data_IF_583919141272
#
_entry.id   IF_583919141272
#
_cell.length_a   1.000
_cell.length_b   1.000
_cell.length_c   1.000
_cell.angle_alpha   90.00
_cell.angle_beta   90.00
_cell.angle_gamma   90.00
#
_symmetry.space_group_name_H-M   'P 1'
#
loop_
_entity.id
_entity.type
_entity.pdbx_description
1 polymer ?
#
# COMPACT_ATOMS: atom_id res chain seq x y z
N UNK A 1 41.50 37.54 -21.13
CA UNK A 1 40.41 38.68 -20.77
C UNK A 1 39.86 38.69 -21.45
N UNK A 2 38.51 38.79 -21.79
CA UNK A 2 37.02 39.31 -22.43
C UNK A 2 36.07 38.94 -21.25
N UNK A 3 35.68 39.73 -20.89
CA UNK A 3 34.74 40.36 -19.97
C UNK A 3 33.14 40.06 -20.41
N UNK A 4 32.22 39.23 -20.09
CA UNK A 4 30.66 39.03 -20.84
C UNK A 4 30.65 40.53 -19.54
N UNK A 5 30.03 41.29 -20.75
CA UNK A 5 28.69 42.22 -19.90
C UNK A 5 27.35 41.98 -19.84
N UNK A 6 26.96 41.76 -18.73
CA UNK A 6 25.28 41.81 -18.54
C UNK A 6 24.39 42.97 -18.88
N UNK A 7 24.09 42.78 -19.59
CA UNK A 7 22.83 44.19 -19.39
C UNK A 7 22.23 44.23 -18.43
N UNK A 8 22.18 45.85 -17.50
CA UNK A 8 21.73 46.20 -16.60
C UNK A 8 20.20 46.52 -16.75
N UNK A 9 19.87 46.17 -15.37
CA UNK A 9 18.10 46.50 -14.77
C UNK A 9 17.50 47.88 -15.60
N UNK A 10 16.58 48.19 -16.30
CA UNK A 10 15.69 49.26 -15.82
C UNK A 10 14.44 48.77 -16.60
N UNK A 11 13.12 48.53 -15.81
CA UNK A 11 11.98 48.38 -16.62
C UNK A 11 10.82 47.15 -15.99
N UNK A 12 10.92 46.25 -15.22
CA UNK A 12 10.20 45.66 -14.36
C UNK A 12 9.39 46.33 -13.76
N UNK A 13 7.95 46.03 -14.04
CA UNK A 13 6.77 46.73 -13.14
C UNK A 13 6.78 46.18 -11.55
N UNK A 14 6.36 46.92 -10.17
CA UNK A 14 6.70 46.11 -9.12
C UNK A 14 6.06 45.02 -8.58
N UNK A 15 6.98 44.23 -9.16
CA UNK A 15 6.31 42.32 -8.85
C UNK A 15 5.52 42.16 -7.52
N UNK A 16 4.35 42.27 -7.54
CA UNK A 16 3.90 40.92 -6.60
C UNK A 16 4.85 40.38 -6.38
N UNK A 17 5.36 40.07 -5.02
CA UNK A 17 6.42 39.11 -4.61
C UNK A 17 4.92 38.48 -4.22
N UNK A 18 4.64 36.75 -5.14
CA UNK A 18 4.38 35.65 -4.18
C UNK A 18 5.14 35.10 -3.73
N UNK A 19 4.69 35.77 -2.51
CA UNK A 19 5.58 34.64 -1.29
C UNK A 19 5.25 33.73 -1.37
N UNK A 20 5.44 32.64 -2.12
CA UNK A 20 4.74 31.27 -1.88
C UNK A 20 5.25 30.72 -0.44
N UNK A 21 4.66 30.97 0.13
CA UNK A 21 4.92 30.20 1.75
C UNK A 21 5.16 28.82 1.12
N UNK A 22 6.21 28.38 1.15
CA UNK A 22 6.39 27.21 0.95
C UNK A 22 5.84 26.60 1.99
N UNK A 23 5.20 26.26 2.87
CA UNK A 23 4.39 25.39 3.76
C UNK A 23 5.41 24.27 3.62
N UNK A 24 6.33 23.61 4.41
CA UNK A 24 7.44 23.02 4.45
C UNK A 24 7.04 21.68 5.76
N UNK A 25 5.60 20.80 4.65
CA UNK A 25 5.06 19.81 5.83
C UNK A 25 5.92 18.78 5.37
N UNK A 26 6.83 18.86 6.75
CA UNK A 26 8.28 17.58 7.45
C UNK A 26 7.12 16.36 7.53
N UNK A 27 7.53 15.36 6.45
CA UNK A 27 6.46 13.97 6.81
C UNK A 27 7.60 12.69 6.67
N UNK A 28 7.49 12.77 8.29
CA UNK A 28 8.76 11.30 8.59
C UNK A 28 7.60 9.99 8.23
N UNK A 29 8.19 9.15 7.06
CA UNK A 29 8.35 8.09 6.63
C UNK A 29 9.23 6.82 7.49
N UNK A 30 8.52 5.67 8.01
CA UNK A 30 9.46 4.45 8.68
C UNK A 30 8.65 3.33 7.47
N UNK A 31 9.72 2.62 7.44
CA UNK A 31 9.82 0.91 6.35
C UNK A 31 10.32 0.32 7.71
N UNK A 32 9.19 -0.84 7.88
CA UNK A 32 9.37 -1.53 8.85
C UNK A 32 9.50 -3.25 7.83
N UNK A 33 11.00 -3.78 7.80
CA UNK A 33 11.55 -4.81 7.04
C UNK A 33 12.15 -4.32 5.96
N UNK A 34 12.71 -3.22 5.86
CA UNK A 34 13.58 -2.60 4.92
C UNK A 34 14.72 -3.14 4.38
N UNK A 35 15.17 -3.90 5.16
CA UNK A 35 16.70 -4.59 4.64
C UNK A 35 16.21 -6.33 3.60
N UNK A 36 14.64 -6.45 3.23
CA UNK A 36 13.79 -7.61 2.85
C UNK A 36 14.23 -6.94 1.07
N UNK A 37 13.25 -7.91 0.31
CA UNK A 37 13.38 -7.50 -0.98
C UNK A 37 12.38 -6.82 -1.35
N UNK A 38 11.52 -6.06 -0.77
CA UNK A 38 10.05 -5.15 -1.16
C UNK A 38 10.81 -4.21 -0.81
N UNK A 39 11.93 -4.04 1.12
CA UNK A 39 11.81 -3.11 1.82
C UNK A 39 13.23 -1.99 1.36
N UNK A 40 13.85 -3.02 0.53
CA UNK A 40 15.45 -2.06 0.06
C UNK A 40 14.87 -1.43 -1.58
N UNK A 41 14.09 -1.79 -2.05
CA UNK A 41 13.62 -0.80 -3.17
C UNK A 41 12.50 0.01 -2.81
N UNK A 42 11.43 -0.36 -2.67
CA UNK A 42 10.79 0.60 -0.97
C UNK A 42 11.06 1.92 -0.99
N UNK A 43 12.18 1.34 -0.02
CA UNK A 43 13.07 2.88 0.79
C UNK A 43 13.69 3.23 -0.48
N UNK A 44 14.33 2.91 -1.17
CA UNK A 44 14.89 4.09 -2.52
C UNK A 44 13.83 4.63 -3.04
N UNK A 45 12.73 4.23 -3.25
CA UNK A 45 11.51 5.32 -4.08
C UNK A 45 11.27 6.23 -3.14
N UNK A 46 10.99 6.09 -1.63
CA UNK A 46 10.74 7.33 -1.12
C UNK A 46 11.60 7.97 -0.39
N UNK A 47 13.08 7.52 -0.47
CA UNK A 47 13.86 8.36 -0.32
C UNK A 47 13.91 9.43 -1.56
N UNK A 48 13.46 9.19 -2.88
CA UNK A 48 13.55 10.25 -3.54
C UNK A 48 11.76 10.84 -3.75
N UNK A 49 11.58 10.31 -2.58
CA UNK A 49 10.00 11.22 -2.41
C UNK A 49 9.92 12.09 -2.25
N UNK A 50 8.60 13.31 -3.06
CA UNK A 50 8.74 15.25 -2.51
C UNK A 50 8.12 15.27 -1.03
N UNK A 51 7.33 14.19 -0.96
CA UNK A 51 6.49 13.99 0.36
C UNK A 51 7.14 13.60 1.57
N UNK A 52 8.85 12.96 1.36
CA UNK A 52 9.36 12.25 2.80
C UNK A 52 10.23 13.29 2.90
N UNK A 53 10.16 14.04 3.78
CA UNK A 53 11.21 15.19 4.81
C UNK A 53 12.20 14.11 5.43
N UNK A 54 12.23 12.93 6.37
CA UNK A 54 13.10 11.88 6.99
C UNK A 54 12.69 10.42 6.76
N UNK A 55 13.14 10.23 6.54
CA UNK A 55 13.34 8.17 6.23
C UNK A 55 13.94 7.52 7.45
N UNK A 56 13.28 6.74 7.91
CA UNK A 56 13.74 6.02 8.85
C UNK A 56 13.71 4.30 8.75
N UNK A 57 14.14 3.75 8.84
CA UNK A 57 14.61 2.15 8.49
C UNK A 57 14.43 1.13 9.41
N UNK A 58 13.57 0.38 9.36
CA UNK A 58 13.93 -0.67 10.51
C UNK A 58 13.90 -2.03 9.85
N UNK A 59 14.76 -3.32 10.51
CA UNK A 59 14.69 -4.63 10.11
C UNK A 59 15.45 -5.23 11.07
N UNK A 60 15.07 -6.69 11.05
CA UNK A 60 15.88 -7.26 12.49
C UNK A 60 17.43 -7.69 11.72
N UNK A 61 17.95 -7.25 10.51
CA UNK A 61 19.31 -7.42 10.21
C UNK A 61 19.23 -5.92 8.82
N UNK A 62 20.73 -5.67 9.19
CA UNK A 62 21.13 -5.07 7.82
C UNK A 62 20.13 -3.57 7.88
N UNK A 63 19.53 -3.18 7.94
CA UNK A 63 18.98 -1.77 8.23
C UNK A 63 20.07 -0.52 7.95
N UNK A 64 20.91 -0.82 9.07
CA UNK A 64 22.20 0.32 8.92
C UNK A 64 22.78 0.51 7.56
N UNK A 65 23.12 -0.91 6.78
CA UNK A 65 23.66 -0.99 6.24
C UNK A 65 22.77 0.35 5.09
N UNK A 66 21.26 -0.49 4.85
CA UNK A 66 20.99 -0.03 3.66
C UNK A 66 20.50 1.29 3.61
N UNK A 67 20.14 1.80 5.14
CA UNK A 67 20.50 3.46 5.49
C UNK A 67 21.55 4.00 4.80
N UNK A 68 23.00 3.54 5.07
CA UNK A 68 24.37 3.76 4.85
C UNK A 68 24.32 3.94 3.27
N UNK A 69 23.80 2.90 2.68
CA UNK A 69 23.76 3.05 1.53
C UNK A 69 22.80 4.38 0.68
N UNK A 70 21.77 4.21 0.93
CA UNK A 70 20.24 5.02 0.85
C UNK A 70 20.98 6.64 1.40
N UNK A 71 21.75 6.92 1.91
CA UNK A 71 22.50 8.06 2.60
C UNK A 71 23.00 8.89 1.36
N UNK A 72 23.51 8.14 0.85
CA UNK A 72 24.50 8.82 -0.63
C UNK A 72 23.86 9.42 -1.60
N UNK A 73 22.68 8.95 -1.47
CA UNK A 73 21.31 9.64 -2.93
C UNK A 73 21.47 11.09 -2.21
N UNK A 74 22.15 12.23 -3.03
CA UNK A 74 21.50 13.81 -3.10
C UNK A 74 20.51 14.55 -3.08
N UNK A 75 19.03 13.76 -1.91
CA UNK A 75 18.22 14.11 -2.05
C UNK A 75 18.28 14.63 -0.18
N UNK A 76 17.01 15.24 -0.14
CA UNK A 76 17.07 16.02 1.14
C UNK A 76 16.58 15.67 2.47
N UNK A 77 15.82 14.51 2.19
CA UNK A 77 15.19 13.62 3.32
C UNK A 77 16.65 12.45 4.30
N UNK A 78 16.98 13.07 5.28
CA UNK A 78 18.06 12.28 6.26
C UNK A 78 17.33 10.58 6.05
N UNK A 79 18.67 9.28 6.45
CA UNK A 79 18.18 8.27 6.50
C UNK A 79 18.68 7.59 7.21
N UNK A 80 18.20 7.08 7.92
CA UNK A 80 18.19 6.31 9.68
C UNK A 80 18.03 5.04 9.38
N UNK A 81 18.54 3.89 9.94
CA UNK A 81 18.26 2.73 10.63
C UNK A 81 18.70 1.51 11.61
N UNK A 82 17.46 0.98 11.96
CA UNK A 82 17.32 0.83 13.08
C UNK A 82 17.67 -1.00 12.98
N UNK A 83 18.57 -1.32 14.07
CA UNK A 83 18.02 -2.92 14.23
C UNK A 83 17.03 -3.05 15.74
N UNK A 84 17.12 -4.15 16.10
CA UNK A 84 16.20 -4.62 17.52
C UNK A 84 16.61 -4.26 18.34
N UNK A 85 17.82 -3.88 18.66
CA UNK A 85 18.60 -3.72 20.22
C UNK A 85 17.99 -2.10 20.40
N UNK A 86 18.33 -2.51 21.97
CA UNK A 86 18.24 -0.83 22.51
C UNK A 86 16.31 -0.17 22.07
N UNK A 87 14.83 -1.02 22.04
CA UNK A 87 14.51 -0.20 21.59
C UNK A 87 14.15 0.23 20.28
N UNK A 88 15.05 -0.87 19.30
CA UNK A 88 14.94 -0.01 17.84
C UNK A 88 14.07 -0.02 16.91
N UNK A 89 13.12 -0.70 17.27
CA UNK A 89 11.60 -0.26 16.23
C UNK A 89 10.92 0.86 16.64
N UNK A 90 11.03 0.86 18.56
CA UNK A 90 10.08 2.16 19.05
C UNK A 90 10.84 3.21 18.33
N UNK A 91 12.36 3.49 18.27
CA UNK A 91 13.26 4.66 17.93
C UNK A 91 12.90 5.16 16.45
N UNK A 92 12.83 3.90 15.66
CA UNK A 92 12.21 3.97 14.06
C UNK A 92 11.29 4.57 13.22
N UNK A 93 9.89 4.02 14.18
CA UNK A 93 8.77 4.17 14.30
C UNK A 93 8.01 5.94 15.14
N UNK A 94 8.62 6.34 16.05
CA UNK A 94 8.74 6.95 16.63
C UNK A 94 8.78 8.71 16.20
N UNK A 95 7.46 9.20 16.08
CA UNK A 95 7.33 10.56 14.96
C UNK A 95 6.88 10.60 14.04
N UNK A 96 6.82 9.06 13.42
CA UNK A 96 6.31 8.77 12.33
C UNK A 96 4.92 9.44 11.51
N UNK A 97 4.78 9.79 10.34
CA UNK A 97 3.34 10.34 10.06
C UNK A 97 2.82 9.26 9.23
N UNK A 98 3.72 8.17 8.45
CA UNK A 98 3.61 7.28 8.09
C UNK A 98 4.36 5.92 7.87
N UNK A 99 3.99 4.74 8.46
CA UNK A 99 4.59 3.58 8.78
C UNK A 99 4.42 1.94 7.70
N UNK A 100 5.31 2.19 6.88
CA UNK A 100 5.17 1.03 5.64
C UNK A 100 5.88 -0.15 6.24
N UNK A 101 5.06 -0.98 6.37
CA UNK A 101 5.22 -2.86 7.05
C UNK A 101 5.01 -3.83 5.56
N UNK A 102 6.64 -3.77 4.73
CA UNK A 102 6.82 -4.97 4.11
C UNK A 102 7.21 -6.34 4.77
N UNK A 103 7.17 -6.08 6.28
CA UNK A 103 7.97 -7.12 6.94
C UNK A 103 7.50 -8.45 7.30
N UNK A 104 8.23 -9.86 7.26
CA UNK A 104 7.58 -10.84 6.92
C UNK A 104 8.23 -11.87 6.28
N UNK A 105 8.15 -13.30 6.58
CA UNK A 105 8.75 -14.46 5.98
C UNK A 105 8.83 -14.76 4.56
N UNK A 106 9.12 -14.88 3.42
CA UNK A 106 9.08 -15.50 2.94
C UNK A 106 8.53 -17.20 2.44
N UNK A 107 7.68 -17.80 2.03
CA UNK A 107 7.21 -19.23 1.94
C UNK A 107 8.49 -19.99 1.71
N UNK A 108 8.77 -20.69 2.65
CA UNK A 108 10.09 -21.86 2.40
C UNK A 108 9.40 -22.94 1.59
N UNK A 109 10.15 -23.74 1.24
CA UNK A 109 9.85 -25.61 0.40
C UNK A 109 9.28 -25.88 1.75
N UNK A 110 8.54 -26.65 1.49
CA UNK A 110 7.67 -27.44 2.88
C UNK A 110 7.17 -26.78 3.80
N UNK A 111 7.21 -25.56 4.09
CA UNK A 111 6.05 -24.71 4.69
C UNK A 111 4.51 -24.68 4.13
N UNK A 112 3.46 -25.13 4.85
CA UNK A 112 2.15 -25.24 4.72
C UNK A 112 1.95 -23.40 4.45
N UNK A 113 0.19 -22.99 4.48
CA UNK A 113 0.25 -21.72 4.36
C UNK A 113 -0.15 -21.46 6.23
N UNK A 114 -0.62 -22.24 6.57
CA UNK A 114 -1.13 -21.90 7.77
C UNK A 114 0.46 -21.42 9.04
N UNK A 115 1.38 -22.26 8.35
CA UNK A 115 2.90 -21.83 9.13
C UNK A 115 3.33 -20.78 8.55
N UNK A 116 3.07 -20.39 7.67
CA UNK A 116 3.55 -18.96 7.52
C UNK A 116 2.50 -17.94 7.67
N UNK A 117 1.58 -18.16 7.71
CA UNK A 117 0.43 -17.26 8.66
C UNK A 117 0.92 -17.36 10.03
N UNK A 118 1.04 -17.88 10.79
CA UNK A 118 1.37 -17.73 12.05
C UNK A 118 2.59 -17.19 12.57
N UNK A 119 3.78 -17.83 11.42
CA UNK A 119 4.86 -16.80 11.41
C UNK A 119 4.53 -15.21 11.07
N UNK A 120 4.30 -14.67 9.85
CA UNK A 120 3.75 -13.68 9.86
C UNK A 120 2.85 -12.95 10.68
N UNK A 121 1.90 -13.17 10.82
CA UNK A 121 1.13 -12.96 12.05
C UNK A 121 1.61 -12.31 13.54
N UNK A 122 2.35 -13.35 14.21
CA UNK A 122 3.19 -13.16 15.23
C UNK A 122 4.35 -12.02 15.08
N UNK A 123 5.22 -11.65 13.99
CA UNK A 123 5.82 -11.00 13.04
C UNK A 123 4.64 -9.08 12.94
N UNK A 124 3.68 -8.88 12.25
CA UNK A 124 2.73 -7.83 12.72
C UNK A 124 2.06 -7.67 13.66
N UNK A 125 1.90 -8.68 14.76
CA UNK A 125 1.77 -8.56 15.86
C UNK A 125 2.30 -7.78 16.72
N UNK A 126 3.52 -8.13 16.93
CA UNK A 126 4.61 -7.47 17.54
C UNK A 126 4.98 -6.10 16.85
N UNK A 127 4.94 -5.72 15.59
CA UNK A 127 4.96 -4.35 14.96
C UNK A 127 4.15 -3.98 15.66
N UNK A 128 2.93 -3.74 15.68
CA UNK A 128 1.73 -3.55 15.90
C UNK A 128 1.48 -3.11 17.33
N UNK A 129 2.26 -3.63 18.14
CA UNK A 129 2.55 -3.42 19.44
C UNK A 129 3.31 -1.79 19.41
N UNK A 130 4.71 -2.33 18.55
CA UNK A 130 5.05 -0.96 18.91
C UNK A 130 4.95 0.34 17.85
N UNK A 131 4.24 0.19 16.91
CA UNK A 131 3.26 1.30 16.52
C UNK A 131 2.53 1.72 17.17
N UNK A 132 1.69 0.78 18.12
CA UNK A 132 0.92 1.39 19.37
C UNK A 132 1.25 2.35 20.10
N UNK A 133 2.14 1.92 20.46
CA UNK A 133 2.76 2.60 21.92
C UNK A 133 3.27 4.08 21.26
N UNK A 134 4.47 3.94 19.75
CA UNK A 134 5.66 4.85 19.53
C UNK A 134 4.98 5.79 18.55
N UNK A 135 3.90 4.95 17.72
CA UNK A 135 3.29 6.19 16.52
C UNK A 135 1.84 6.15 16.66
N UNK A 136 0.77 6.05 17.55
CA UNK A 136 -0.04 5.98 17.55
C UNK A 136 -0.94 6.74 16.58
N UNK A 137 -0.58 7.82 15.97
CA UNK A 137 -1.45 8.55 14.93
C UNK A 137 -1.13 8.55 13.53
N UNK A 138 0.24 7.19 13.17
CA UNK A 138 0.64 7.02 12.03
C UNK A 138 -0.24 6.67 11.17
N UNK A 139 -0.33 7.14 9.73
CA UNK A 139 -0.27 5.88 8.69
C UNK A 139 0.10 4.40 8.29
N UNK A 140 -0.81 3.65 8.56
CA UNK A 140 0.19 2.66 8.48
C UNK A 140 -0.82 1.73 7.08
N UNK A 141 0.52 1.38 6.44
CA UNK A 141 0.35 0.37 5.64
C UNK A 141 0.88 -1.12 5.23
N UNK A 142 -0.09 -2.11 5.87
CA UNK A 142 0.71 -3.20 5.20
C UNK A 142 0.43 -3.88 4.09
N UNK A 143 1.82 -4.49 3.99
CA UNK A 143 2.53 -4.88 2.34
C UNK A 143 2.48 -6.49 2.83
N UNK A 144 2.43 -7.21 4.03
CA UNK A 144 3.00 -8.23 4.83
C UNK A 144 2.06 -9.33 4.56
N UNK A 145 2.02 -10.63 3.88
CA UNK A 145 0.50 -11.53 3.66
C UNK A 145 0.81 -12.15 4.61
N UNK A 146 -0.57 -13.07 4.92
CA UNK A 146 -1.57 -12.54 3.61
C UNK A 146 -2.26 -11.49 4.16
N UNK A 147 -2.42 -9.93 3.65
CA UNK A 147 -3.00 -9.38 3.96
C UNK A 147 -4.20 -9.16 4.51
N UNK A 148 -5.06 -9.88 3.92
CA UNK A 148 -6.36 -9.96 4.15
C UNK A 148 -6.49 -10.24 5.82
N UNK A 149 -5.70 -11.26 6.75
CA UNK A 149 -5.72 -11.61 7.74
C UNK A 149 -4.72 -10.42 8.42
N UNK A 150 -3.52 -10.31 8.50
CA UNK A 150 -2.49 -8.95 8.79
C UNK A 150 -3.18 -7.45 9.37
N UNK A 151 -4.21 -6.95 8.22
CA UNK A 151 -4.79 -5.60 8.68
C UNK A 151 -5.68 -6.07 9.65
N UNK A 152 -6.43 -7.50 10.07
CA UNK A 152 -7.50 -7.29 11.09
C UNK A 152 -6.72 -7.42 12.21
N UNK A 153 -5.40 -7.99 12.14
CA UNK A 153 -4.55 -7.96 13.46
C UNK A 153 -3.98 -7.07 14.17
N UNK A 154 -3.72 -6.01 13.22
CA UNK A 154 -3.45 -4.75 13.35
C UNK A 154 -4.27 -4.06 13.91
N UNK A 155 -5.65 -3.85 13.45
CA UNK A 155 -6.67 -3.54 14.03
C UNK A 155 -7.00 -3.81 15.32
N UNK A 156 -7.04 -5.21 15.61
CA UNK A 156 -7.35 -5.67 16.96
C UNK A 156 -6.14 -5.39 17.93
N UNK A 157 -4.66 -5.17 17.55
CA UNK A 157 -3.72 -4.53 18.12
C UNK A 157 -4.06 -3.48 18.90
N UNK A 158 -4.31 -2.48 17.77
CA UNK A 158 -4.44 -0.91 17.95
C UNK A 158 -6.09 -0.95 18.71
N UNK A 159 -6.97 -1.32 18.44
CA UNK A 159 -7.67 -1.50 19.58
C UNK A 159 -7.57 -1.70 21.05
N UNK A 160 -6.73 -2.83 21.28
CA UNK A 160 -6.68 -3.13 22.09
C UNK A 160 -5.53 -2.12 22.72
N UNK A 161 -5.19 -0.86 22.52
CA UNK A 161 -3.87 0.21 22.95
C UNK A 161 -5.05 1.33 22.96
N UNK A 162 -5.71 1.28 22.69
CA UNK A 162 -7.53 1.85 22.80
C UNK A 162 -6.39 3.50 21.86
N UNK A 163 -6.37 3.10 20.35
CA UNK A 163 -5.47 4.10 19.69
C UNK A 163 -6.27 3.74 18.03
N UNK A 164 -7.13 2.96 17.59
CA UNK A 164 -7.20 2.63 16.59
C UNK A 164 -8.17 3.50 16.13
N UNK A 165 -7.75 4.34 14.58
CA UNK A 165 -8.52 5.12 13.67
C UNK A 165 -8.10 4.06 12.56
N UNK A 166 -9.62 3.80 12.28
CA UNK A 166 -10.09 3.14 10.73
C UNK A 166 -9.24 3.82 9.50
N UNK A 167 -9.35 4.86 9.79
CA UNK A 167 -9.17 5.65 8.28
C UNK A 167 -7.36 5.80 8.15
N UNK A 168 -6.50 5.55 9.36
CA UNK A 168 -5.61 5.44 8.96
C UNK A 168 -4.54 3.93 8.79
N UNK A 169 -5.42 2.69 8.95
CA UNK A 169 -5.11 1.68 7.90
C UNK A 169 -5.63 1.28 7.09
N UNK A 170 -4.55 0.70 6.03
CA UNK A 170 -4.33 0.38 5.04
C UNK A 170 -3.78 -0.96 4.39
N UNK A 171 -4.37 -1.66 3.86
CA UNK A 171 -3.73 -2.87 3.23
C UNK A 171 -3.12 -2.77 2.14
N UNK A 172 -2.44 -2.86 1.29
CA UNK A 172 -2.01 -2.58 0.29
C UNK A 172 -1.80 -3.48 -0.64
N UNK A 173 -3.27 -3.32 -1.92
CA UNK A 173 -3.84 -3.86 -2.86
C UNK A 173 -3.22 -3.22 -4.00
N UNK A 174 -2.44 -2.07 -4.20
CA UNK A 174 -2.16 -1.52 -5.51
C UNK A 174 -1.53 -2.31 -6.43
N UNK A 175 -0.86 -3.30 -6.31
CA UNK A 175 -0.06 -4.20 -6.82
C UNK A 175 -1.27 -4.91 -7.97
N UNK A 176 -2.51 -5.27 -7.44
CA UNK A 176 -3.31 -5.82 -8.17
C UNK A 176 -3.65 -4.87 -9.42
N UNK A 177 -4.48 -3.28 -9.12
CA UNK A 177 -4.37 -2.45 -10.10
C UNK A 177 -3.37 -2.12 -11.18
N UNK A 178 -2.47 -2.71 -10.90
CA UNK A 178 -0.97 -2.17 -11.54
C UNK A 178 -1.00 -3.30 -12.14
N UNK A 179 -1.31 -4.60 -11.80
CA UNK A 179 -0.88 -5.46 -12.71
C UNK A 179 -2.31 -5.89 -13.60
N UNK A 180 -3.41 -5.31 -13.08
CA UNK A 180 -4.61 -5.10 -14.14
C UNK A 180 -4.88 -4.47 -14.77
N UNK A 181 -4.12 -3.13 -14.70
CA UNK A 181 -3.62 -2.34 -15.77
C UNK A 181 -3.18 -2.83 -17.05
N UNK A 182 -1.69 -3.19 -16.55
CA UNK A 182 -0.80 -3.94 -17.76
C UNK A 182 -1.12 -4.61 -18.26
N UNK A 183 -1.77 -5.88 -17.42
CA UNK A 183 -2.41 -6.93 -18.37
C UNK A 183 -3.77 -6.62 -19.18
N UNK A 184 -4.37 -5.40 -18.89
CA UNK A 184 -5.24 -5.10 -19.66
C UNK A 184 -5.09 -4.45 -20.89
N UNK A 185 -3.77 -3.70 -20.76
CA UNK A 185 -3.51 -2.74 -21.80
C UNK A 185 -2.66 -3.86 -22.84
N UNK A 186 -2.10 -4.86 -22.62
CA UNK A 186 -1.51 -5.72 -22.89
C UNK A 186 -2.76 -6.76 -24.03
N UNK A 187 -3.18 -7.06 -23.42
CA UNK A 187 -4.45 -7.71 -23.96
C UNK A 187 -5.44 -7.09 -24.78
N UNK A 188 -5.35 -5.65 -25.19
CA UNK A 188 -5.95 -4.44 -25.93
C UNK A 188 -5.00 -3.96 -26.92
N UNK A 189 -3.64 -4.89 -27.01
CA UNK A 189 -2.71 -4.52 -27.86
C UNK A 189 -1.81 -2.90 -27.52
N UNK A 190 -2.12 -2.38 -26.11
CA UNK A 190 -1.41 -1.09 -26.09
C UNK A 190 -0.19 -1.18 -25.35
N UNK A 191 0.30 -2.12 -25.32
CA UNK A 191 0.95 -2.39 -24.20
C UNK A 191 1.92 -1.33 -23.70
N UNK A 192 2.49 -0.71 -24.63
CA UNK A 192 3.58 1.00 -24.33
C UNK A 192 2.52 2.09 -23.44
N UNK A 193 1.41 1.61 -24.05
CA UNK A 193 0.20 2.89 -23.20
C UNK A 193 -0.21 2.37 -21.38
N UNK A 194 0.47 1.00 -21.31
CA UNK A 194 -0.32 0.70 -19.90
C UNK A 194 -0.51 1.68 -19.02
N UNK A 195 0.40 2.87 -18.62
CA UNK A 195 0.07 3.56 -17.87
C UNK A 195 -1.09 4.46 -17.95
N UNK A 196 -1.83 4.58 -19.02
CA UNK A 196 -3.00 5.41 -19.32
C UNK A 196 -4.43 4.49 -18.89
N UNK A 197 -4.10 3.23 -18.85
CA UNK A 197 -4.87 2.23 -18.04
C UNK A 197 -5.50 2.37 -16.67
N UNK A 198 -6.58 2.41 -16.21
CA UNK A 198 -6.99 2.19 -15.49
C UNK A 198 -8.02 0.96 -14.58
N UNK A 199 -7.76 0.02 -14.11
CA UNK A 199 -8.78 -1.18 -13.71
C UNK A 199 -8.84 -1.10 -12.49
N UNK A 200 -10.01 -1.17 -12.23
CA UNK A 200 -10.82 -0.88 -10.76
C UNK A 200 -10.33 -2.45 -10.26
N UNK A 201 -9.78 -2.90 -9.09
CA UNK A 201 -9.42 -3.98 -8.59
C UNK A 201 -10.19 -3.27 -7.22
N UNK A 202 -11.00 -4.68 -6.76
CA UNK A 202 -11.87 -4.59 -5.46
C UNK A 202 -11.92 -6.11 -4.67
N UNK A 203 -12.07 -6.35 -3.21
CA UNK A 203 -12.15 -7.25 -2.48
C UNK A 203 -11.33 -7.58 -1.49
N UNK A 204 -10.40 -8.86 -1.77
CA UNK A 204 -8.83 -8.56 -1.04
C UNK A 204 -7.17 -8.88 -1.95
N UNK A 205 -6.43 -9.20 -1.34
CA UNK A 205 -5.37 -9.33 -1.80
C UNK A 205 -4.87 -11.11 -1.71
N UNK A 206 -5.56 -12.07 -2.14
CA UNK A 206 -5.07 -12.97 -2.62
C UNK A 206 -6.07 -14.17 -3.77
N UNK A 207 -5.76 -14.52 -4.68
CA UNK A 207 -6.26 -15.40 -5.65
C UNK A 207 -7.92 -15.27 -5.31
N UNK A 208 -8.91 -15.47 -5.34
CA UNK A 208 -10.14 -15.40 -5.77
C UNK A 208 -10.79 -14.48 -4.89
N UNK A 209 -9.67 -13.62 -3.92
CA UNK A 209 -10.44 -12.58 -2.98
C UNK A 209 -10.14 -11.12 -4.36
N UNK A 210 -9.27 -11.39 -4.32
CA UNK A 210 -8.90 -10.26 -6.33
C UNK A 210 -10.06 -9.81 -6.88
N UNK A 211 -11.05 -8.79 -7.05
CA UNK A 211 -11.81 -8.66 -7.85
C UNK A 211 -11.53 -7.76 -8.86
N UNK A 212 -10.95 -7.88 -10.11
CA UNK A 212 -10.99 -7.07 -11.32
C UNK A 212 -12.35 -6.31 -11.95
N UNK A 213 -12.67 -5.38 -11.86
CA UNK A 213 -13.89 -4.81 -12.61
C UNK A 213 -13.44 -4.47 -13.80
N UNK A 214 -13.28 -5.72 -14.80
CA UNK A 214 -12.93 -5.33 -16.03
C UNK A 214 -14.09 -4.16 -17.11
N UNK A 215 -15.28 -4.66 -16.58
CA UNK A 215 -16.09 -3.27 -17.71
C UNK A 215 -16.20 -2.13 -16.85
N UNK A 216 -15.55 -1.91 -15.88
CA UNK A 216 -15.45 -0.24 -15.68
C UNK A 216 -13.61 0.13 -16.16
N UNK A 217 -12.78 -0.46 -16.88
CA UNK A 217 -11.99 -0.62 -17.23
C UNK A 217 -11.82 0.73 -18.06
N UNK A 218 -10.74 1.69 -17.85
CA UNK A 218 -10.47 2.69 -18.61
C UNK A 218 -9.18 2.80 -19.43
N UNK A 219 -9.01 2.91 -20.41
CA UNK A 219 -9.77 3.18 -21.82
C UNK A 219 -10.56 1.42 -21.85
N UNK A 220 -12.03 1.94 -22.18
CA UNK A 220 -12.83 0.86 -21.95
C UNK A 220 -12.22 -0.86 -22.75
N UNK A 221 -12.43 -1.77 -22.24
CA UNK A 221 -12.04 -2.94 -23.05
C UNK A 221 -13.22 -3.44 -22.89
N UNK A 222 -13.01 -4.53 -24.08
CA UNK A 222 -14.21 -5.22 -24.40
C UNK A 222 -13.52 -6.53 -25.05
N UNK A 223 -14.06 -7.65 -24.60
CA UNK A 223 -13.42 -8.72 -25.24
C UNK A 223 -14.77 -9.83 -25.28
N UNK A 224 -14.22 -11.65 -25.78
CA UNK A 224 -15.25 -12.45 -25.33
C UNK A 224 -15.24 -12.77 -24.13
N UNK A 225 -16.21 -13.74 -23.44
CA UNK A 225 -16.47 -14.04 -22.24
C UNK A 225 -15.19 -14.82 -21.81
N UNK A 226 -14.59 -15.35 -22.57
CA UNK A 226 -13.13 -16.49 -22.56
C UNK A 226 -12.24 -15.62 -22.34
N UNK A 227 -11.93 -14.68 -23.04
CA UNK A 227 -10.73 -13.27 -22.93
C UNK A 227 -10.87 -13.14 -21.47
N UNK A 228 -12.30 -12.86 -21.38
CA UNK A 228 -12.40 -12.01 -20.01
C UNK A 228 -11.89 -13.19 -18.58
N UNK A 229 -12.74 -14.13 -18.61
CA UNK A 229 -12.34 -15.28 -17.36
C UNK A 229 -10.81 -15.04 -17.52
N UNK A 230 -9.73 -15.47 -18.65
CA UNK A 230 -8.12 -15.47 -18.72
C UNK A 230 -7.43 -14.39 -18.05
N UNK A 231 -8.20 -13.83 -18.36
CA UNK A 231 -7.57 -12.74 -18.15
C UNK A 231 -7.60 -12.00 -16.47
N UNK A 232 -9.22 -12.36 -15.86
CA UNK A 232 -9.47 -12.27 -14.39
C UNK A 232 -8.40 -13.27 -13.87
N UNK A 233 -8.55 -14.71 -14.14
CA UNK A 233 -7.61 -15.22 -13.65
C UNK A 233 -5.98 -14.95 -13.51
N UNK A 234 -5.58 -14.61 -14.43
CA UNK A 234 -4.49 -13.63 -14.76
C UNK A 234 -4.04 -12.79 -13.50
N UNK A 235 -4.90 -11.90 -13.72
CA UNK A 235 -5.02 -10.90 -12.45
C UNK A 235 -4.59 -11.59 -10.88
N UNK A 236 -6.04 -12.51 -10.80
CA UNK A 236 -5.73 -12.89 -9.55
C UNK A 236 -4.84 -13.86 -9.06
N UNK A 237 -4.28 -14.49 -10.09
CA UNK A 237 -2.94 -15.47 -9.66
C UNK A 237 -1.67 -14.90 -9.95
N UNK A 238 -1.35 -14.09 -10.55
CA UNK A 238 -0.04 -13.23 -11.33
C UNK A 238 0.74 -12.93 -10.41
N UNK A 239 0.59 -12.86 -9.32
CA UNK A 239 1.87 -13.34 -7.96
C UNK A 239 2.43 -15.02 -8.15
N UNK A 240 1.92 -15.73 -8.76
CA UNK A 240 2.65 -16.89 -9.36
C UNK A 240 3.14 -17.64 -10.13
N UNK A 241 3.18 -16.44 -11.40
CA UNK A 241 3.99 -16.05 -12.68
C UNK A 241 5.13 -15.60 -12.51
N UNK A 242 5.42 -14.73 -11.34
CA UNK A 242 6.86 -14.27 -10.61
C UNK A 242 7.18 -15.14 -9.90
N UNK A 243 6.52 -16.12 -9.29
CA UNK A 243 7.35 -17.02 -7.97
C UNK A 243 8.05 -18.25 -8.72
N UNK A 244 7.07 -18.51 -10.26
CA UNK A 244 7.53 -19.85 -10.79
C UNK A 244 8.77 -18.82 -11.52
N UNK A 245 8.75 -17.91 -12.29
CA UNK A 245 9.24 -17.08 -12.99
C UNK A 245 11.19 -16.92 -12.19
N UNK A 246 10.87 -17.02 -10.72
CA UNK A 246 12.20 -17.02 -10.09
C UNK A 246 12.09 -18.52 -9.63
N UNK A 247 11.58 -19.75 -9.86
CA UNK A 247 12.35 -20.64 -9.35
C UNK A 247 11.88 -20.99 -8.32
N UNK A 248 11.10 -20.48 -7.73
CA UNK A 248 10.53 -20.51 -6.33
C UNK A 248 11.34 -19.78 -5.37
N UNK A 249 12.57 -18.86 -5.48
CA UNK A 249 13.02 -18.11 -4.97
C UNK A 249 12.67 -16.92 -4.13
N UNK A 250 11.37 -16.79 -4.17
CA UNK A 250 10.74 -15.26 -3.26
C UNK A 250 9.61 -15.04 -4.73
N UNK A 251 8.89 -14.29 -3.94
CA UNK A 251 7.83 -13.50 -5.03
C UNK A 251 8.17 -12.01 -5.52
N UNK A 252 6.94 -11.42 -5.93
CA UNK A 252 7.35 -10.02 -6.57
C UNK A 252 7.77 -8.98 -5.09
N UNK A 253 8.79 -8.54 -5.58
CA UNK A 253 9.57 -7.42 -5.09
C UNK A 253 9.68 -6.29 -5.37
N UNK A 254 9.92 -6.27 -6.58
CA UNK A 254 10.23 -4.40 -7.29
C UNK A 254 8.68 -3.97 -7.99
N UNK A 255 8.46 -4.95 -8.46
CA UNK A 255 6.51 -4.36 -8.65
C UNK A 255 5.48 -3.74 -7.50
N UNK A 256 6.27 -4.64 -6.24
CA UNK A 256 5.13 -4.63 -4.94
C UNK A 256 6.11 -3.31 -3.93
N UNK A 257 7.47 -3.16 -4.41
CA UNK A 257 8.35 -2.05 -3.97
C UNK A 257 7.30 -0.85 -5.01
N UNK A 258 7.28 -0.61 -6.32
CA UNK A 258 6.60 0.40 -6.58
C UNK A 258 5.04 0.65 -6.95
N UNK A 259 4.55 -0.17 -6.38
CA UNK A 259 2.96 -0.29 -6.18
C UNK A 259 2.70 0.40 -4.50
N UNK A 260 3.32 -0.23 -3.61
CA UNK A 260 3.38 0.29 -1.94
C UNK A 260 4.05 2.08 -2.28
N UNK A 261 5.22 2.68 -2.41
CA UNK A 261 5.83 3.59 -2.67
C UNK A 261 4.68 4.54 -3.45
N UNK A 262 3.61 4.30 -4.94
CA UNK A 262 3.19 5.25 -5.38
C UNK A 262 2.01 5.43 -4.22
N UNK A 263 1.00 3.87 -3.95
CA UNK A 263 0.17 4.35 -2.72
C UNK A 263 0.76 4.74 -1.46
N UNK A 264 1.70 5.00 -1.09
CA UNK A 264 2.58 5.53 0.05
C UNK A 264 2.28 7.12 -0.26
N UNK A 265 2.56 7.97 -1.57
CA UNK A 265 2.98 8.97 -2.12
C UNK A 265 1.25 9.72 -2.27
N UNK A 266 0.78 8.51 -2.61
CA UNK A 266 -0.77 9.55 -2.83
C UNK A 266 -1.46 9.68 -1.27
N UNK A 267 -1.10 8.46 -0.51
CA UNK A 267 -1.25 8.72 1.33
C UNK A 267 -0.53 10.29 1.59
N UNK A 268 0.53 10.50 1.80
CA UNK A 268 1.35 11.60 2.00
C UNK A 268 1.40 12.82 1.33
N UNK A 269 0.72 12.67 0.00
CA UNK A 269 0.03 13.97 -0.66
C UNK A 269 -1.48 14.34 -0.68
N UNK A 270 -1.94 13.57 0.00
CA UNK A 270 -3.60 13.54 0.83
C UNK A 270 -3.51 14.22 2.13
N UNK A 271 -2.80 13.80 3.00
CA UNK A 271 -1.88 14.53 4.28
C UNK A 271 -1.75 15.93 4.15
N UNK A 272 -1.12 16.13 2.88
CA UNK A 272 -0.75 17.74 2.76
C UNK A 272 -1.92 18.43 1.65
N UNK A 273 -3.53 17.61 2.02
CA UNK A 273 -4.01 18.24 1.34
C UNK A 273 -4.30 18.58 -0.31
N UNK A 274 -3.54 17.85 -1.13
CA UNK A 274 -3.51 17.22 -2.41
C UNK A 274 -4.41 16.32 -2.70
N UNK A 275 -5.42 16.94 -3.35
CA UNK A 275 -6.44 15.79 -4.09
C UNK A 275 -5.80 15.19 -4.91
N UNK A 276 -6.23 14.05 -5.14
CA UNK A 276 -6.14 12.94 -6.40
C UNK A 276 -6.60 13.23 -7.35
N UNK A 277 -6.57 12.95 -9.04
CA UNK A 277 -7.63 13.01 -9.84
C UNK A 277 -8.82 11.48 -10.26
N UNK A 278 -7.70 10.68 -9.32
CA UNK A 278 -8.47 9.74 -9.23
C UNK A 278 -8.64 8.55 -8.05
N UNK A 279 -9.64 7.81 -7.56
CA UNK A 279 -9.83 7.02 -6.66
C UNK A 279 -8.15 6.33 -5.99
N UNK A 280 -7.56 5.98 -5.17
CA UNK A 280 -7.07 5.06 -4.76
C UNK A 280 -7.96 3.77 -4.24
N UNK A 281 -7.60 3.04 -4.41
CA UNK A 281 -7.84 1.62 -3.38
C UNK A 281 -6.88 0.82 -2.80
N UNK A 282 -7.71 0.71 -1.82
CA UNK A 282 -7.02 -0.51 -0.42
C UNK A 282 -7.95 -1.50 0.30
N UNK A 283 -7.53 -1.86 0.85
CA UNK A 283 -8.07 -2.86 1.84
C UNK A 283 -8.10 -2.11 3.07
N UNK A 284 -9.72 -1.37 3.67
CA UNK A 284 -9.78 -1.01 4.55
C UNK A 284 -11.40 -1.76 5.49
N UNK A 285 -11.05 -1.12 6.71
CA UNK A 285 -12.02 -1.31 7.36
C UNK A 285 -13.13 -0.45 6.88
N UNK A 286 -14.81 -1.03 6.43
CA UNK A 286 -15.52 -0.47 6.11
C UNK A 286 -16.21 0.70 7.15
N UNK A 287 -15.91 0.65 8.65
CA UNK A 287 -15.99 1.53 9.46
C UNK A 287 -15.57 3.03 8.98
N UNK A 288 -14.08 3.09 8.33
CA UNK A 288 -13.63 4.22 7.82
C UNK A 288 -14.12 5.29 7.37
N UNK A 289 -15.51 5.25 6.74
CA UNK A 289 -16.71 5.80 6.26
C UNK A 289 -18.02 5.35 6.69
N UNK A 290 -18.78 5.74 7.44
CA UNK A 290 -19.97 4.53 7.48
C UNK A 290 -21.16 5.15 6.63
N UNK A 291 -21.26 5.95 5.58
CA UNK A 291 -22.02 5.98 5.01
C UNK A 291 -21.33 5.55 3.33
N UNK A 292 -20.27 5.29 3.05
CA UNK A 292 -19.45 4.50 1.83
C UNK A 292 -19.42 3.23 2.39
N UNK A 293 -19.00 2.79 3.58
CA UNK A 293 -19.19 1.19 3.77
C UNK A 293 -20.51 0.62 3.51
N UNK A 294 -21.35 1.81 4.34
CA UNK A 294 -22.49 0.82 4.16
C UNK A 294 -23.42 0.29 2.98
N UNK A 295 -23.05 1.70 2.10
CA UNK A 295 -23.23 1.43 0.49
C UNK A 295 -22.35 0.37 -0.12
N UNK A 296 -21.28 -0.15 0.19
CA UNK A 296 -20.40 -1.36 -0.19
C UNK A 296 -21.04 -2.51 0.42
N UNK A 297 -21.03 -2.58 1.57
CA UNK A 297 -22.30 -3.61 2.13
C UNK A 297 -23.48 -3.96 2.14
N UNK A 298 -24.56 -3.14 1.58
CA UNK A 298 -25.66 -3.14 0.76
C UNK A 298 -25.39 -4.04 -0.42
N UNK A 299 -24.02 -4.04 -1.18
CA UNK A 299 -23.73 -4.89 -2.22
C UNK A 299 -22.74 -6.11 -2.29
N UNK A 300 -21.95 -6.43 -1.25
CA UNK A 300 -21.61 -7.36 -1.00
C UNK A 300 -21.91 -8.38 -0.24
N UNK A 301 -22.73 -7.68 0.64
CA UNK A 301 -23.12 -8.55 2.52
C UNK A 301 -22.86 -7.82 3.27
N UNK A 302 -23.38 -7.64 4.74
CA UNK A 302 -23.29 -7.49 6.15
C UNK A 302 -22.26 -7.80 6.64
N UNK A 303 -21.39 -9.38 6.78
CA UNK A 303 -21.00 -9.74 7.19
C UNK A 303 -19.72 -9.36 7.19
N UNK A 304 -18.78 -8.93 6.38
CA UNK A 304 -17.65 -8.43 5.82
C UNK A 304 -17.18 -6.72 6.58
N UNK A 305 -16.50 -7.32 7.72
CA UNK A 305 -15.76 -5.74 7.73
C UNK A 305 -14.35 -4.73 7.16
N UNK A 306 -13.75 -5.71 6.75
CA UNK A 306 -12.69 -5.53 5.64
C UNK A 306 -13.02 -5.36 3.95
N UNK A 307 -12.43 -4.74 3.11
CA UNK A 307 -12.59 -4.87 1.61
C UNK A 307 -11.81 -3.94 1.27
N UNK A 308 -11.28 -4.06 -0.07
CA UNK A 308 -10.27 -3.38 -1.16
C UNK A 308 -11.52 -2.67 -1.41
N UNK A 309 -11.69 -1.12 -1.83
CA UNK A 309 -12.72 -0.43 -2.03
C UNK A 309 -11.80 0.72 -2.77
N UNK A 310 -12.46 1.33 -3.90
CA UNK A 310 -12.14 2.81 -4.22
C UNK A 310 -12.35 4.01 -3.21
N UNK A 311 -11.47 4.66 -2.71
CA UNK A 311 -11.28 5.86 -2.00
C UNK A 311 -10.91 6.87 -2.21
N UNK A 312 -11.89 8.11 -1.71
CA UNK A 312 -11.32 9.53 -2.19
C UNK A 312 -9.79 9.22 -0.35
N UNK A 313 -9.08 10.14 -0.43
CA UNK A 313 -7.44 10.60 0.37
C UNK A 313 -7.97 11.41 1.00
N UNK A 314 -7.91 12.04 2.10
CA UNK A 314 -7.90 13.43 2.58
C UNK A 314 -6.73 13.50 4.23
N UNK A 315 -6.44 14.67 4.60
CA UNK A 315 -5.44 14.92 5.10
C UNK A 315 -5.46 14.08 6.56
N UNK A 316 -6.39 13.10 6.64
CA UNK A 316 -6.66 12.34 7.58
C UNK A 316 -7.02 11.16 7.52
N UNK A 317 -6.48 10.70 6.33
CA UNK A 317 -6.49 9.14 5.77
C UNK A 317 -7.84 8.90 5.11
N UNK A 318 -8.47 8.19 5.16
CA UNK A 318 -10.08 7.55 4.54
C UNK A 318 -10.95 8.76 4.73
N UNK A 319 -11.18 10.15 3.52
CA UNK A 319 -12.29 10.81 3.58
C UNK A 319 -13.41 10.21 2.95
N UNK A 320 -13.56 9.24 1.88
CA UNK A 320 -14.55 8.64 1.75
C UNK A 320 -14.50 7.60 1.02
N UNK A 321 -15.28 6.36 1.40
CA UNK A 321 -15.73 5.08 0.96
C UNK A 321 -16.68 5.01 -0.78
N UNK A 322 -16.23 5.23 -1.75
CA UNK A 322 -16.82 5.35 -3.05
C UNK A 322 -17.32 4.25 -3.54
N UNK A 323 -18.49 4.50 -4.22
CA UNK A 323 -19.50 3.27 -4.69
C UNK A 323 -18.34 2.45 -5.67
N UNK A 324 -19.17 1.30 -5.85
CA UNK A 324 -18.50 0.31 -6.52
C UNK A 324 -18.60 0.29 -8.06
N UNK A 325 -19.31 1.21 -8.68
CA UNK A 325 -19.87 1.53 -9.66
C UNK A 325 -20.79 0.06 -9.98
N UNK A 326 -20.59 0.63 -11.64
CA UNK A 326 -22.31 -0.72 -12.18
C UNK A 326 -21.25 -2.10 -11.95
N UNK A 327 -21.47 -3.30 -11.45
CA UNK A 327 -21.07 -4.31 -11.36
C UNK A 327 -21.73 -5.32 -12.70
N UNK A 328 -20.98 -5.90 -13.36
CA UNK A 328 -21.66 -6.59 -14.36
C UNK A 328 -22.14 -8.23 -13.82
N UNK A 329 -23.26 -9.05 -13.98
CA UNK A 329 -23.20 -10.31 -13.70
C UNK A 329 -22.20 -11.02 -13.50
N UNK A 330 -21.13 -11.23 -14.04
CA UNK A 330 -19.95 -12.06 -13.91
C UNK A 330 -19.19 -11.52 -12.63
N UNK A 331 -18.94 -10.20 -12.56
CA UNK A 331 -18.23 -10.08 -11.24
C UNK A 331 -18.93 -10.05 -10.19
N UNK A 332 -20.03 -9.76 -10.33
CA UNK A 332 -21.28 -10.30 -9.07
C UNK A 332 -21.14 -11.61 -8.79
N UNK A 333 -20.62 -12.59 -9.75
CA UNK A 333 -20.32 -13.43 -8.83
C UNK A 333 -18.81 -13.89 -8.11
N UNK A 334 -18.03 -13.42 -9.10
CA UNK A 334 -16.41 -13.15 -8.71
C UNK A 334 -16.56 -13.08 -6.96
N UNK A 335 -17.02 -11.41 -6.81
CA UNK A 335 -17.26 -11.20 -5.65
C UNK A 335 -17.98 -11.86 -3.99
N UNK A 336 -18.69 -12.74 -4.70
CA UNK A 336 -19.43 -13.96 -3.79
C UNK A 336 -18.26 -14.90 -3.61
N UNK A 337 -17.90 -15.07 -4.61
CA UNK A 337 -16.58 -16.17 -4.31
C UNK A 337 -15.52 -15.39 -3.34
N UNK A 338 -15.03 -14.43 -3.59
CA UNK A 338 -14.24 -13.61 -2.91
C UNK A 338 -14.68 -13.60 -1.44
N UNK A 339 -15.88 -13.00 -1.27
CA UNK A 339 -16.68 -13.09 -0.01
C UNK A 339 -16.79 -14.12 0.79
N UNK A 340 -16.89 -15.29 0.47
CA UNK A 340 -16.58 -16.57 1.12
C UNK A 340 -15.17 -16.83 1.46
N UNK A 341 -14.26 -16.50 1.13
CA UNK A 341 -12.49 -16.82 1.47
C UNK A 341 -12.63 -15.31 2.07
N UNK A 342 -12.55 -14.11 2.15
CA UNK A 342 -12.30 -13.02 2.80
C UNK A 342 -13.29 -13.14 4.18
N UNK A 343 -14.05 -14.14 4.46
CA UNK A 343 -14.70 -14.17 6.18
C UNK A 343 -13.71 -14.95 6.67
N UNK A 344 -13.50 -16.34 6.35
CA UNK A 344 -12.21 -17.24 7.09
C UNK A 344 -10.95 -16.12 6.99
N UNK A 345 -10.62 -15.24 6.55
CA UNK A 345 -9.19 -15.01 6.58
C UNK A 345 -9.47 -13.35 7.40
N UNK A 346 -10.90 -12.56 7.80
CA UNK A 346 -10.78 -11.75 8.56
C UNK A 346 -10.86 -12.50 10.12
N UNK A 347 -11.56 -13.65 9.93
CA UNK A 347 -11.96 -14.22 11.13
C UNK A 347 -10.48 -15.00 11.98
N UNK A 348 -9.78 -15.47 11.12
CA UNK A 348 -7.90 -15.70 11.85
C UNK A 348 -7.46 -14.43 11.71
N UNK A 349 -7.59 -13.54 11.21
CA UNK A 349 -6.88 -12.13 12.02
C UNK A 349 -7.48 -11.92 13.38
N UNK A 350 -8.73 -11.51 13.11
CA UNK A 350 -9.32 -11.07 14.47
C UNK A 350 -9.26 -12.08 15.62
N UNK A 351 -8.69 -13.58 15.58
CA UNK A 351 -9.04 -14.12 16.55
C UNK A 351 -7.69 -14.41 16.79
N UNK A 352 -6.28 -14.52 16.21
CA UNK A 352 -5.33 -14.18 16.33
C UNK A 352 -4.97 -14.03 18.11
N UNK A 353 -3.96 -15.08 18.75
CA UNK A 353 -3.78 -14.65 19.78
C UNK A 353 -2.01 -14.89 19.44
N UNK A 354 -1.01 -13.95 20.19
CA UNK A 354 0.31 -14.45 19.68
C UNK A 354 0.73 -15.68 20.74
N UNK A 355 0.95 -16.97 20.72
CA UNK A 355 1.75 -17.89 21.41
C UNK A 355 2.82 -16.87 22.53
N UNK A 356 2.35 -17.11 23.77
CA UNK A 356 3.78 -16.65 24.66
C UNK A 356 4.86 -17.38 24.10
N UNK A 357 5.67 -16.52 24.02
CA UNK A 357 7.69 -17.13 23.81
C UNK A 357 8.16 -17.16 25.19
#
# INVERSE_FOLDING_TARGET
MAGANFPGKDGAPPGFLVTYTYIDFKMKATVVGAAGGIGQPLSLLLKQSPYVSDLSLYDVVNAPGVAADLSHINTASPVQGFLPENDGLAKAVQGSDLVIIPAGMPRKPGQTRDDLFNANASIVYGIAEGVAKAAPKAFILVISNPVNSMVPIFAEVLKAHNVYDPKRLFGVTSLDLVRASTFVSEAAGAKKDAANYHVPVIGGHSGVTIVPLLSQAKPSFQADQQKIEELTNRIQFGGDEVVKAKNNAGSATLSMAFAGARFANAVLAAAQGKKAELPEFSYVDLAADEAGGKAVKDVIGNDIAFFSVPLTLGPNGVEKIQSLGDISSFESELIKKSIESLKGNIEKGVSFKPTKL
#
